data_IF_093536718871
#
_entry.id   IF_093536718871
#
_cell.length_a   1.000
_cell.length_b   1.000
_cell.length_c   1.000
_cell.angle_alpha   90.00
_cell.angle_beta   90.00
_cell.angle_gamma   90.00
#
_symmetry.space_group_name_H-M   'P 1'
#
loop_
_entity.id
_entity.type
_entity.pdbx_description
1 polymer ?
#
# COMPACT_ATOMS: atom_id res chain seq x y z
N UNK A 1 21.77 -16.29 -2.08
CA UNK A 1 21.08 -14.74 -1.19
C UNK A 1 19.76 -14.61 -1.15
N UNK A 2 19.23 -14.60 -0.31
CA UNK A 2 17.37 -14.56 -0.14
C UNK A 2 17.12 -13.62 -0.26
N UNK A 3 16.94 -12.83 -1.41
CA UNK A 3 16.28 -11.45 -1.61
C UNK A 3 15.24 -11.88 -1.92
N UNK A 4 14.27 -11.38 -1.12
CA UNK A 4 12.65 -11.39 -1.22
C UNK A 4 12.31 -10.02 -2.30
N UNK A 5 11.71 -10.37 -3.64
CA UNK A 5 11.61 -9.57 -4.42
C UNK A 5 10.43 -8.85 -4.60
N UNK A 6 9.52 -9.13 -3.42
CA UNK A 6 7.85 -8.68 -3.19
C UNK A 6 7.89 -8.01 -1.75
N UNK A 7 8.53 -7.70 -0.99
CA UNK A 7 8.81 -7.27 0.50
C UNK A 7 7.88 -7.93 1.25
N UNK A 8 7.17 -9.27 1.17
CA UNK A 8 6.15 -10.37 1.69
C UNK A 8 7.10 -10.70 2.69
N UNK A 9 8.02 -11.15 2.93
CA UNK A 9 9.42 -11.52 3.87
C UNK A 9 9.46 -10.46 5.00
N UNK A 10 9.63 -9.29 4.73
CA UNK A 10 9.66 -8.00 5.37
C UNK A 10 8.19 -8.03 6.88
N UNK A 11 7.47 -8.22 6.13
CA UNK A 11 5.90 -8.48 6.53
C UNK A 11 5.44 -9.71 7.58
N UNK A 12 6.44 -10.80 6.95
CA UNK A 12 6.24 -12.30 7.73
C UNK A 12 7.54 -11.81 8.91
N UNK A 13 8.37 -11.48 8.79
CA UNK A 13 9.46 -11.22 10.00
C UNK A 13 8.87 -10.48 10.99
N UNK A 14 8.32 -9.12 10.62
CA UNK A 14 7.65 -7.96 11.53
C UNK A 14 6.72 -8.72 12.24
N UNK A 15 5.63 -9.36 11.61
CA UNK A 15 4.48 -10.03 12.24
C UNK A 15 5.21 -11.72 13.21
N UNK A 16 5.98 -12.31 12.42
CA UNK A 16 6.76 -13.50 13.32
C UNK A 16 7.54 -12.54 15.05
N UNK A 17 8.06 -11.17 14.81
CA UNK A 17 8.66 -10.60 16.20
C UNK A 17 7.67 -10.08 17.01
N UNK A 18 6.27 -9.69 16.17
CA UNK A 18 5.40 -9.45 17.46
C UNK A 18 4.91 -10.26 18.30
N UNK A 19 4.39 -11.31 16.89
CA UNK A 19 3.77 -12.82 17.58
C UNK A 19 5.06 -13.46 18.95
N UNK A 20 6.20 -13.48 18.41
CA UNK A 20 6.75 -13.64 19.74
C UNK A 20 7.05 -12.84 21.06
N UNK A 21 6.60 -11.09 20.82
CA UNK A 21 6.86 -10.59 21.87
C UNK A 21 5.01 -10.67 22.80
N UNK A 22 4.34 -10.82 22.11
CA UNK A 22 2.96 -10.44 22.99
C UNK A 22 2.18 -12.51 23.36
N UNK A 23 3.72 -13.16 22.81
CA UNK A 23 3.89 -14.88 23.36
C UNK A 23 4.46 -14.92 24.89
N UNK A 24 5.55 -13.78 24.71
CA UNK A 24 6.39 -13.44 25.71
C UNK A 24 5.40 -12.88 26.84
N UNK A 25 4.82 -12.02 26.47
CA UNK A 25 4.28 -11.13 27.53
C UNK A 25 2.95 -11.89 28.10
N UNK A 26 2.30 -12.43 27.22
CA UNK A 26 1.37 -13.32 27.80
C UNK A 26 1.92 -15.12 29.13
N UNK A 27 3.46 -15.15 29.00
CA UNK A 27 3.77 -16.09 29.56
C UNK A 27 4.42 -15.24 31.03
N UNK A 28 4.55 -14.30 30.85
CA UNK A 28 5.19 -13.21 32.22
C UNK A 28 3.86 -12.95 32.91
N UNK A 29 2.53 -12.81 32.06
CA UNK A 29 1.14 -12.49 33.05
C UNK A 29 0.95 -14.03 33.77
N UNK A 30 1.61 -14.93 33.74
CA UNK A 30 1.14 -16.21 34.63
C UNK A 30 -0.18 -16.59 34.21
N UNK A 31 -0.03 -16.81 32.44
CA UNK A 31 -1.41 -17.40 31.81
C UNK A 31 -0.51 -18.73 31.76
N UNK A 32 -1.18 -20.17 32.21
CA UNK A 32 -0.50 -21.60 31.52
C UNK A 32 -0.42 -21.70 30.10
N UNK A 33 0.26 -22.53 29.99
CA UNK A 33 0.73 -22.89 28.34
C UNK A 33 -0.71 -22.88 27.21
N UNK A 34 -1.69 -23.64 28.00
CA UNK A 34 -3.10 -23.10 26.73
C UNK A 34 -3.22 -21.84 26.71
N UNK A 35 -3.07 -20.80 27.53
CA UNK A 35 -3.05 -19.43 27.39
C UNK A 35 -2.14 -18.63 26.69
N UNK A 36 -0.96 -19.33 26.82
CA UNK A 36 -0.02 -18.51 25.65
C UNK A 36 -0.28 -18.87 24.40
N UNK A 37 -0.18 -20.33 24.48
CA UNK A 37 -0.68 -21.04 23.04
C UNK A 37 -2.02 -20.15 21.97
N UNK A 38 -2.78 -19.99 22.62
CA UNK A 38 -4.23 -19.21 22.23
C UNK A 38 -3.73 -17.86 21.87
N UNK A 39 -3.11 -17.13 22.86
CA UNK A 39 -2.71 -15.14 22.79
C UNK A 39 -1.18 -15.78 21.19
N UNK A 40 -0.76 -17.08 20.97
CA UNK A 40 -0.16 -16.96 20.04
C UNK A 40 -0.99 -16.64 19.07
N UNK A 41 -1.65 -17.59 18.77
CA UNK A 41 -2.81 -18.00 18.01
C UNK A 41 -3.76 -17.27 17.34
N UNK A 42 -4.21 -16.58 18.07
CA UNK A 42 -4.92 -14.81 18.16
C UNK A 42 -4.05 -13.86 17.68
N UNK A 43 -3.01 -13.85 17.94
CA UNK A 43 -1.58 -12.71 17.17
C UNK A 43 -1.22 -13.49 16.26
N UNK A 44 -0.88 -14.72 15.71
CA UNK A 44 -0.94 -14.96 14.48
C UNK A 44 -2.27 -15.32 13.59
N UNK A 45 -3.38 -15.05 13.67
CA UNK A 45 -4.43 -15.25 13.22
C UNK A 45 -5.78 -13.52 13.29
N UNK A 46 -4.69 -12.71 13.62
CA UNK A 46 -5.77 -11.05 13.77
C UNK A 46 -6.38 -10.98 14.63
N UNK A 47 -6.83 -11.44 16.16
CA UNK A 47 -7.64 -10.70 16.99
C UNK A 47 -7.23 -9.58 17.25
N UNK A 48 -8.39 -8.01 16.32
CA UNK A 48 -8.66 -7.15 17.43
C UNK A 48 -7.65 -5.93 17.09
N UNK A 49 -6.51 -6.31 17.22
CA UNK A 49 -5.38 -4.94 17.17
C UNK A 49 -4.87 -4.86 16.17
N UNK A 50 -5.03 -6.17 15.32
CA UNK A 50 -4.63 -5.48 13.47
C UNK A 50 -5.45 -4.60 12.69
N UNK A 51 -6.55 -4.58 13.14
CA UNK A 51 -7.39 -3.62 12.66
C UNK A 51 -7.13 -2.32 12.65
N UNK A 52 -6.70 -1.76 13.69
CA UNK A 52 -6.24 -0.53 13.62
C UNK A 52 -5.00 -0.33 12.98
N UNK A 53 -3.86 -1.44 12.82
CA UNK A 53 -3.16 -1.36 11.61
C UNK A 53 -2.91 -1.59 10.46
N UNK A 54 -4.56 -2.13 10.02
CA UNK A 54 -4.67 -2.64 8.84
C UNK A 54 -6.40 -2.26 8.48
N UNK A 55 -5.83 -0.76 9.07
CA UNK A 55 -6.31 0.56 7.78
C UNK A 55 -5.71 0.46 6.38
N UNK A 56 -6.52 -0.67 5.85
CA UNK A 56 -5.79 -0.75 4.43
C UNK A 56 -5.25 -0.21 4.08
N UNK A 57 -3.58 -0.29 3.70
CA UNK A 57 -2.74 0.55 3.57
C UNK A 57 -2.58 1.03 2.15
N UNK A 58 -2.70 2.19 1.56
CA UNK A 58 -2.50 1.93 -0.13
C UNK A 58 -1.64 2.49 -0.72
N UNK A 59 -1.65 1.49 -1.54
CA UNK A 59 -0.11 1.82 -2.28
C UNK A 59 -0.23 2.53 -3.70
N UNK A 60 0.50 3.54 -3.83
CA UNK A 60 0.50 4.50 -5.56
C UNK A 60 1.78 3.69 -6.64
N UNK A 61 1.11 3.63 -7.34
CA UNK A 61 1.63 2.86 -8.69
C UNK A 61 2.25 3.69 -10.07
N UNK A 62 3.02 3.36 -10.51
CA UNK A 62 3.24 3.41 -12.09
C UNK A 62 3.39 2.73 -13.23
N UNK A 63 2.67 2.97 -14.23
CA UNK A 63 3.09 2.37 -15.69
C UNK A 63 3.97 2.76 -16.25
N UNK A 64 5.16 2.23 -16.92
CA UNK A 64 6.18 2.81 -17.45
C UNK A 64 5.88 1.77 -19.02
N UNK A 65 5.94 2.50 -20.12
CA UNK A 65 6.46 2.24 -21.33
C UNK A 65 7.11 2.48 -22.20
N UNK A 66 8.55 2.23 -22.93
CA UNK A 66 9.41 2.81 -23.55
C UNK A 66 10.37 4.32 -22.59
N UNK A 67 10.40 3.44 -21.31
CA UNK A 67 10.64 4.90 -19.89
C UNK A 67 9.80 5.85 -19.91
N UNK A 68 8.80 6.26 -20.26
CA UNK A 68 7.56 7.04 -20.43
C UNK A 68 6.33 7.08 -19.56
N UNK A 69 6.17 7.63 -18.72
CA UNK A 69 4.53 6.80 -17.83
C UNK A 69 3.74 6.62 -18.82
N UNK A 70 3.17 5.98 -18.67
CA UNK A 70 2.13 6.05 -19.55
C UNK A 70 0.40 6.21 -18.48
N UNK A 71 0.24 5.50 -17.10
CA UNK A 71 -0.65 5.40 -16.09
C UNK A 71 -0.30 5.58 -14.48
N UNK A 72 -1.00 6.39 -14.07
CA UNK A 72 -1.16 6.47 -12.15
C UNK A 72 -2.02 5.56 -11.70
N UNK A 73 -1.77 4.66 -10.85
CA UNK A 73 -3.19 4.31 -9.81
C UNK A 73 -2.67 4.13 -8.54
N UNK A 74 -3.54 4.19 -7.80
CA UNK A 74 -3.46 3.37 -6.19
C UNK A 74 -4.32 1.83 -6.10
N UNK A 75 -4.05 1.36 -5.04
CA UNK A 75 -4.44 0.05 -4.95
C UNK A 75 -4.09 -0.42 -3.56
N UNK A 76 -5.28 -1.57 -3.25
CA UNK A 76 -4.55 -1.75 -1.74
C UNK A 76 -3.72 -3.48 -1.77
N UNK A 77 -4.15 -4.18 -2.78
CA UNK A 77 -3.51 -5.09 -2.75
C UNK A 77 -2.45 -4.88 -4.55
N UNK A 78 -1.35 -4.84 -4.11
CA UNK A 78 -0.53 -4.59 -5.25
C UNK A 78 -0.30 -5.96 -5.92
N UNK A 79 -0.38 -7.16 -5.80
CA UNK A 79 -0.07 -8.19 -6.37
C UNK A 79 -1.37 -8.89 -7.40
N UNK A 80 -2.36 -8.06 -7.22
CA UNK A 80 -3.96 -8.61 -7.66
C UNK A 80 -3.89 -7.70 -8.43
N UNK A 81 -3.76 -5.92 -8.35
CA UNK A 81 -3.74 -5.26 -9.58
C UNK A 81 -2.78 -5.29 -10.47
N UNK A 82 -1.39 -5.72 -10.21
CA UNK A 82 0.03 -6.18 -11.05
C UNK A 82 -0.82 -7.02 -12.25
N UNK A 83 -1.02 -8.30 -11.69
CA UNK A 83 -1.90 -9.16 -12.56
C UNK A 83 -3.07 -8.83 -13.74
N UNK A 84 -3.58 -7.99 -13.03
CA UNK A 84 -4.87 -7.21 -13.28
C UNK A 84 -4.18 -6.70 -14.76
N UNK A 85 -3.25 -5.80 -14.25
CA UNK A 85 -2.84 -5.18 -15.61
C UNK A 85 -1.70 -6.16 -16.87
N UNK A 86 -1.22 -7.29 -16.41
CA UNK A 86 -0.86 -8.39 -17.45
C UNK A 86 -1.81 -8.68 -18.28
N UNK A 87 -2.45 -8.69 -17.66
CA UNK A 87 -4.00 -9.52 -17.99
C UNK A 87 -4.50 -8.72 -19.32
N UNK A 88 -4.96 -7.60 -18.95
CA UNK A 88 -5.85 -6.49 -19.64
C UNK A 88 -5.21 -5.47 -20.76
N UNK A 89 -5.73 -3.95 -20.58
CA UNK A 89 -5.06 -3.34 -21.15
C UNK A 89 -4.04 -2.51 -21.06
N UNK A 90 -3.18 -2.82 -20.74
CA UNK A 90 -1.59 -2.39 -20.18
C UNK A 90 -0.94 -3.09 -20.37
N UNK A 91 -0.55 -4.70 -20.64
CA UNK A 91 0.07 -6.02 -20.84
C UNK A 91 1.39 -5.22 -21.72
N UNK A 92 1.70 -4.28 -22.26
CA UNK A 92 2.79 -3.56 -22.64
C UNK A 92 3.57 -2.91 -21.72
N UNK A 93 3.07 -2.58 -20.54
CA UNK A 93 3.32 -1.75 -19.67
C UNK A 93 4.18 -2.27 -18.51
N UNK A 94 5.11 -1.65 -17.89
CA UNK A 94 6.14 -2.31 -16.74
C UNK A 94 5.03 -1.71 -15.23
N UNK A 95 4.84 -2.85 -14.02
CA UNK A 95 4.21 -1.76 -12.93
C UNK A 95 5.26 -1.96 -12.06
N UNK A 96 5.46 -0.74 -11.63
CA UNK A 96 6.58 -0.14 -10.82
C UNK A 96 5.69 0.76 -9.87
N UNK A 97 5.95 0.02 -8.04
CA UNK A 97 5.41 0.63 -7.15
C UNK A 97 6.06 2.30 -6.26
N UNK A 98 5.71 2.97 -6.10
CA UNK A 98 6.06 4.52 -5.81
C UNK A 98 6.21 4.78 -4.73
N UNK A 99 4.92 4.50 -3.44
CA UNK A 99 5.23 4.38 -2.51
C UNK A 99 4.15 3.89 -2.04
N UNK A 100 4.34 2.97 -1.08
CA UNK A 100 3.17 2.04 -0.05
C UNK A 100 3.38 2.59 1.61
N UNK A 101 2.38 1.81 2.62
CA UNK A 101 1.84 2.07 3.84
C UNK A 101 1.44 3.70 3.35
N UNK A 102 0.29 3.92 2.44
CA UNK A 102 -0.12 5.33 2.90
C UNK A 102 -1.93 5.25 3.02
N UNK A 103 -2.31 6.32 3.55
CA UNK A 103 -3.98 6.30 4.12
C UNK A 103 -4.60 6.43 2.65
N UNK A 104 -5.77 5.91 3.09
CA UNK A 104 -6.72 6.40 1.46
C UNK A 104 -6.89 7.82 1.26
N UNK A 105 -6.69 8.80 1.79
CA UNK A 105 -6.60 10.28 1.43
C UNK A 105 -5.20 11.04 0.92
N UNK A 106 -4.04 10.58 1.39
CA UNK A 106 -2.44 10.45 1.16
C UNK A 106 -2.37 9.75 -0.44
N UNK A 107 -3.23 8.79 -0.23
CA UNK A 107 -2.50 7.90 -1.69
C UNK A 107 -3.43 8.52 -2.95
N UNK A 108 -4.71 8.84 -2.48
CA UNK A 108 -5.56 9.86 -3.87
C UNK A 108 -4.89 11.32 -3.59
N UNK A 109 -4.24 11.66 -2.94
CA UNK A 109 -3.67 12.76 -3.01
C UNK A 109 -2.79 13.35 -3.45
N UNK A 110 -1.37 11.75 -3.74
CA UNK A 110 -0.42 11.14 -4.39
C UNK A 110 -0.27 11.27 -5.97
N UNK A 111 -1.99 10.00 -6.20
CA UNK A 111 -2.03 9.57 -7.22
C UNK A 111 -2.67 10.59 -7.90
N UNK A 112 -3.36 11.84 -7.66
CA UNK A 112 -3.78 12.82 -8.51
C UNK A 112 -2.46 14.01 -8.55
N UNK A 113 -1.32 13.65 -7.88
CA UNK A 113 -0.07 14.71 -8.24
C UNK A 113 0.58 14.22 -9.22
N UNK A 114 1.25 13.08 -9.19
CA UNK A 114 1.82 12.01 -9.79
C UNK A 114 0.76 12.46 -11.52
N UNK A 115 -0.38 12.48 -11.32
CA UNK A 115 -1.14 12.08 -12.89
C UNK A 115 -0.84 13.82 -13.09
N UNK A 116 -1.08 14.95 -12.43
CA UNK A 116 -0.60 16.26 -13.13
C UNK A 116 0.86 16.45 -13.36
N UNK A 117 1.91 15.65 -12.69
CA UNK A 117 3.00 15.26 -12.95
C UNK A 117 3.34 15.08 -14.63
N UNK A 118 2.95 13.97 -14.70
CA UNK A 118 2.99 13.22 -15.95
C UNK A 118 2.09 13.64 -16.93
N UNK A 119 1.44 15.05 -16.70
CA UNK A 119 0.71 15.78 -17.92
C UNK A 119 -0.37 15.18 -18.24
N UNK A 120 -1.46 14.43 -17.25
CA UNK A 120 -2.92 13.75 -17.45
C UNK A 120 -3.31 13.16 -18.02
N UNK A 121 -4.68 13.49 -18.74
CA UNK A 121 -5.40 12.61 -19.69
C UNK A 121 -4.80 13.05 -21.38
N UNK A 122 -4.51 13.81 -21.05
CA UNK A 122 -3.54 14.49 -22.55
C UNK A 122 -2.71 13.18 -22.32
N UNK A 123 -1.56 12.70 -21.96
CA UNK A 123 -1.12 12.06 -21.76
C UNK A 123 -0.27 10.66 -21.47
N UNK A 124 -1.32 10.63 -20.09
CA UNK A 124 -1.68 9.00 -19.50
C UNK A 124 -2.79 8.31 -19.80
N UNK A 125 -2.68 7.28 -19.90
CA UNK A 125 -3.83 6.39 -21.05
C UNK A 125 -5.07 6.50 -19.58
N UNK A 126 -4.63 6.69 -18.49
CA UNK A 126 -6.07 7.42 -17.63
C UNK A 126 -7.80 7.45 -18.22
N UNK A 127 -8.18 6.93 -18.17
CA UNK A 127 -9.64 7.33 -18.26
C UNK A 127 -10.38 8.66 -18.12
N UNK A 128 -9.81 8.41 -16.60
CA UNK A 128 -10.44 9.58 -15.89
C UNK A 128 -9.71 10.22 -14.99
N UNK A 129 -9.59 11.37 -14.76
CA UNK A 129 -8.86 12.04 -13.90
C UNK A 129 -9.31 11.50 -12.31
N UNK A 130 -7.77 11.68 -11.33
CA UNK A 130 -8.59 10.75 -10.27
C UNK A 130 -9.05 11.53 -9.33
N UNK A 131 -9.18 12.76 -9.16
CA UNK A 131 -9.82 14.04 -7.90
C UNK A 131 -10.58 15.06 -9.05
N UNK A 132 -11.71 14.96 -8.90
CA UNK A 132 -12.77 15.88 -9.82
C UNK A 132 -11.87 17.18 -9.13
N UNK A 133 -12.29 18.24 -10.11
CA UNK A 133 -11.79 19.55 -10.06
C UNK A 133 -12.68 19.98 -9.23
N UNK A 134 -14.03 19.83 -9.02
CA UNK A 134 -15.46 20.18 -8.33
C UNK A 134 -15.11 19.57 -6.83
N UNK A 135 -14.70 18.55 -6.39
CA UNK A 135 -14.16 18.36 -5.46
C UNK A 135 -14.46 18.65 -4.25
N UNK A 136 -15.23 19.29 -3.26
CA UNK A 136 -15.09 19.64 -2.02
C UNK A 136 -13.92 19.89 -1.16
N UNK A 137 -13.35 17.98 -1.24
CA UNK A 137 -12.37 17.63 -0.44
C UNK A 137 -10.80 18.00 -1.40
N UNK A 138 -10.88 18.47 -2.50
CA UNK A 138 -9.59 18.94 -3.31
C UNK A 138 -8.30 19.31 -2.38
N UNK A 139 -8.42 20.41 -1.53
CA UNK A 139 -7.49 20.84 -1.48
C UNK A 139 -7.23 20.11 0.12
N UNK A 140 -7.86 19.50 0.79
CA UNK A 140 -7.39 18.51 2.02
C UNK A 140 -7.00 17.47 1.20
N UNK A 141 -7.19 16.04 0.18
CA UNK A 141 -5.89 15.77 -0.70
C UNK A 141 -4.85 16.11 -1.03
N UNK A 142 -4.95 17.64 -1.37
CA UNK A 142 -3.22 17.76 -2.05
C UNK A 142 -2.75 18.13 -0.58
N UNK A 143 -3.22 18.93 0.45
CA UNK A 143 -2.62 18.89 1.35
C UNK A 143 -2.02 17.66 2.13
N UNK A 144 -3.17 16.67 2.46
CA UNK A 144 -1.93 15.54 3.13
C UNK A 144 -1.29 14.59 2.14
N UNK A 145 -0.82 14.69 1.07
CA UNK A 145 -0.47 13.88 0.22
C UNK A 145 1.11 14.44 -0.16
N UNK A 146 1.36 16.17 0.76
CA UNK A 146 2.17 16.54 0.17
C UNK A 146 3.58 16.37 0.58
N UNK A 147 3.90 15.38 1.68
CA UNK A 147 5.06 14.90 2.51
C UNK A 147 5.31 13.72 1.97
N UNK A 148 4.05 13.03 1.37
CA UNK A 148 4.38 11.61 0.80
C UNK A 148 4.92 11.74 -0.76
N UNK A 149 4.25 13.09 -1.23
CA UNK A 149 5.21 13.33 -2.86
C UNK A 149 6.28 14.35 -2.61
N UNK A 150 6.78 14.69 -1.49
CA UNK A 150 8.04 15.64 -1.63
C UNK A 150 8.86 13.84 -1.12
N UNK A 151 9.05 13.61 -0.40
CA UNK A 151 9.59 12.38 -0.63
C UNK A 151 10.39 11.37 -1.54
N UNK A 152 9.33 11.66 -2.65
CA UNK A 152 9.80 11.21 -4.03
C UNK A 152 10.96 11.92 -4.90
N UNK A 153 11.02 13.00 -4.53
CA UNK A 153 12.04 13.80 -5.15
C UNK A 153 13.57 13.55 -4.81
#
# INVERSE_FOLDING_TARGET
MLVDSDGHFFWFVVNAGFAAYDGYKAYKSGKGWKGVAVAAAFGFVGGGRIKAAKQASHSVYLLTKNSKVVYVGRTKNVVSRRSAHKLGKHRDATFSVVKSNLTYAEARGLEHRLYLKYGGKKKLRNVIRPISRKNKKYKYYMSVSRNAYRSLK
#
